data_IF_744867060849
#
_entry.id   IF_744867060849
#
_cell.length_a   1.000
_cell.length_b   1.000
_cell.length_c   1.000
_cell.angle_alpha   90.00
_cell.angle_beta   90.00
_cell.angle_gamma   90.00
#
_symmetry.space_group_name_H-M   'P 1'
#
loop_
_entity.id
_entity.type
_entity.pdbx_description
1 polymer ?
#
# COMPACT_ATOMS: atom_id res chain seq x y z
N UNK A 1 22.36 18.74 -8.46
CA UNK A 1 22.61 17.77 -7.45
C UNK A 1 21.63 16.85 -7.52
N UNK A 2 21.71 15.92 -7.59
CA UNK A 2 20.54 14.55 -7.46
C UNK A 2 18.98 14.80 -8.03
N UNK A 3 19.07 13.99 -9.31
CA UNK A 3 17.99 13.39 -9.58
C UNK A 3 18.00 11.86 -8.65
N UNK A 4 17.10 11.05 -7.97
CA UNK A 4 17.28 9.99 -7.76
C UNK A 4 16.35 9.39 -8.41
N UNK A 5 16.45 8.66 -9.62
CA UNK A 5 15.80 7.01 -10.11
C UNK A 5 14.80 7.19 -10.03
N UNK A 6 14.24 6.84 -11.47
CA UNK A 6 13.31 5.84 -11.79
C UNK A 6 13.42 4.70 -11.10
N UNK A 7 12.11 4.25 -10.12
CA UNK A 7 11.79 2.74 -9.82
C UNK A 7 10.83 2.29 -10.86
N UNK A 8 11.01 0.96 -10.77
CA UNK A 8 10.32 0.29 -11.92
C UNK A 8 8.69 0.50 -12.02
N UNK A 9 8.50 1.11 -13.11
CA UNK A 9 6.54 2.26 -13.20
C UNK A 9 5.64 0.92 -12.31
N UNK A 10 5.80 0.47 -11.01
CA UNK A 10 4.28 0.40 -10.17
C UNK A 10 4.24 1.39 -10.09
N UNK A 11 2.66 1.68 -10.68
CA UNK A 11 1.79 2.44 -10.82
C UNK A 11 1.14 3.49 -9.26
N UNK A 12 1.61 5.09 -9.06
CA UNK A 12 2.13 5.75 -7.96
C UNK A 12 0.53 5.95 -7.13
N UNK A 13 -0.48 5.08 -7.62
CA UNK A 13 -2.09 5.30 -7.41
C UNK A 13 -1.84 3.70 -6.27
N UNK A 14 -1.22 2.79 -7.06
CA UNK A 14 -1.53 1.29 -6.00
C UNK A 14 -0.32 1.41 -4.82
N UNK A 15 0.67 1.88 -4.75
CA UNK A 15 1.82 2.05 -3.89
C UNK A 15 1.15 3.18 -2.67
N UNK A 16 0.42 4.67 -3.16
CA UNK A 16 -0.09 5.15 -2.08
C UNK A 16 -1.44 4.06 -1.59
N UNK A 17 -2.37 3.21 -1.95
CA UNK A 17 -3.44 2.28 -1.97
C UNK A 17 -2.78 1.58 -0.68
N UNK A 18 -1.62 1.06 -1.18
CA UNK A 18 -0.42 -0.29 -0.57
C UNK A 18 0.08 0.67 0.93
N UNK A 19 0.30 1.34 0.87
CA UNK A 19 0.71 3.13 1.88
C UNK A 19 0.00 3.10 2.88
N UNK A 20 -1.39 3.43 2.38
CA UNK A 20 -2.43 3.32 3.00
C UNK A 20 -3.21 2.45 4.01
N UNK A 21 -2.83 0.69 3.48
CA UNK A 21 -3.89 -0.12 3.92
C UNK A 21 -2.72 -0.25 4.85
N UNK A 22 -1.02 -0.52 4.80
CA UNK A 22 -0.74 -0.09 6.21
C UNK A 22 0.31 0.89 5.95
N UNK A 23 0.18 2.01 6.77
CA UNK A 23 1.30 2.64 7.04
C UNK A 23 2.40 1.99 7.99
N UNK A 24 2.36 1.23 8.49
CA UNK A 24 3.50 0.45 9.39
C UNK A 24 4.16 -0.31 8.34
N UNK A 25 4.24 -0.38 7.62
CA UNK A 25 5.12 -0.89 6.07
C UNK A 25 6.19 -0.22 6.20
N UNK A 26 7.44 -1.33 6.25
CA UNK A 26 8.98 -0.49 5.60
C UNK A 26 9.15 -0.76 4.34
N UNK A 27 9.94 0.62 3.84
CA UNK A 27 10.00 0.91 2.23
C UNK A 27 10.13 -0.50 1.68
N UNK A 28 10.89 -1.58 2.35
CA UNK A 28 11.27 -2.82 1.51
C UNK A 28 10.44 -3.68 1.71
N UNK A 29 9.07 -3.50 2.64
CA UNK A 29 7.96 -4.62 2.71
C UNK A 29 7.36 -4.57 1.87
N UNK A 30 7.21 -2.59 0.95
CA UNK A 30 6.51 -2.14 0.41
C UNK A 30 6.95 -2.65 -1.10
N UNK A 31 8.62 -2.74 -1.21
CA UNK A 31 8.63 -2.90 -2.11
C UNK A 31 8.53 -4.44 -2.82
N UNK A 32 7.85 -5.39 -1.32
CA UNK A 32 8.37 -6.72 -1.95
C UNK A 32 6.72 -7.09 -2.14
N UNK A 33 5.89 -6.35 -1.42
CA UNK A 33 4.20 -6.49 -1.81
C UNK A 33 4.24 -6.27 -3.52
N UNK A 34 4.90 -4.93 -3.88
CA UNK A 34 4.34 -4.48 -5.02
C UNK A 34 5.13 -5.27 -6.02
N UNK A 35 5.99 -5.88 -5.83
CA UNK A 35 7.13 -7.30 -6.65
C UNK A 35 5.91 -8.43 -6.51
N UNK A 36 5.48 -8.77 -5.63
CA UNK A 36 4.39 -9.95 -5.43
C UNK A 36 3.16 -9.86 -6.43
N UNK A 37 2.79 -8.50 -6.54
CA UNK A 37 1.72 -8.26 -7.29
C UNK A 37 2.14 -8.39 -8.59
N UNK A 38 3.13 -7.42 -9.04
CA UNK A 38 3.95 -7.54 -10.04
C UNK A 38 3.37 -8.85 -11.03
N UNK A 39 3.81 -10.17 -9.62
CA UNK A 39 4.01 -11.37 -10.22
C UNK A 39 2.85 -12.09 -10.51
N UNK A 40 2.05 -11.45 -9.91
CA UNK A 40 0.57 -11.84 -9.92
C UNK A 40 0.19 -10.88 -10.95
N UNK A 41 0.53 -10.47 -12.06
CA UNK A 41 0.09 -9.14 -13.20
C UNK A 41 -0.81 -8.32 -12.23
N UNK A 42 -0.62 -8.10 -10.83
CA UNK A 42 -1.44 -6.93 -10.47
C UNK A 42 -0.68 -5.92 -10.34
N UNK A 43 -0.60 -4.68 -11.17
CA UNK A 43 0.11 -3.82 -11.34
C UNK A 43 -0.42 -2.29 -11.56
N UNK A 44 -2.61 -2.17 -10.88
CA UNK A 44 -3.20 -1.35 -11.44
C UNK A 44 -4.15 -1.75 -10.28
N UNK A 45 -4.60 -0.47 -9.70
CA UNK A 45 -5.87 -0.62 -9.09
C UNK A 45 -7.44 -1.55 -9.42
N UNK A 46 -7.12 -1.49 -10.91
CA UNK A 46 -9.06 -2.24 -11.33
C UNK A 46 -7.86 -3.79 -10.97
N UNK A 47 -7.18 -4.30 -11.55
CA UNK A 47 -6.32 -5.63 -11.76
C UNK A 47 -6.45 -6.21 -10.05
N UNK A 48 -5.90 -5.14 -9.25
CA UNK A 48 -5.86 -5.15 -7.66
C UNK A 48 -7.26 -5.54 -7.00
N UNK A 49 -8.71 -4.58 -7.74
CA UNK A 49 -9.80 -5.05 -7.15
C UNK A 49 -10.33 -6.35 -7.89
N UNK A 50 -9.72 -6.64 -9.17
CA UNK A 50 -10.36 -8.25 -9.54
C UNK A 50 -9.92 -9.14 -8.92
N UNK A 51 -8.31 -8.94 -8.90
CA UNK A 51 -8.14 -10.28 -7.90
C UNK A 51 -8.54 -10.23 -6.59
N UNK A 52 -8.88 -9.10 -5.95
CA UNK A 52 -9.24 -9.41 -4.97
C UNK A 52 -10.98 -9.87 -4.82
N UNK A 53 -11.68 -10.14 -5.63
CA UNK A 53 -12.77 -10.21 -6.18
C UNK A 53 -12.75 -11.93 -6.19
N UNK A 54 -11.59 -12.44 -7.25
CA UNK A 54 -11.33 -13.86 -7.59
C UNK A 54 -10.78 -14.61 -6.48
N UNK A 55 -9.88 -14.17 -5.78
CA UNK A 55 -9.42 -14.36 -4.37
C UNK A 55 -7.51 -14.17 -4.62
N UNK A 56 -6.95 -12.97 -4.22
CA UNK A 56 -5.94 -12.77 -4.49
C UNK A 56 -4.52 -13.71 -4.13
N UNK A 57 -5.33 -13.98 -2.37
CA UNK A 57 -4.30 -15.28 -1.93
C UNK A 57 -4.46 -16.85 -2.98
N UNK A 58 -5.10 -16.95 -3.56
CA UNK A 58 -5.00 -17.92 -4.56
C UNK A 58 -4.24 -17.56 -5.69
N UNK A 59 -4.43 -16.74 -6.42
CA UNK A 59 -3.52 -15.84 -7.12
C UNK A 59 -1.76 -15.85 -7.14
N UNK A 60 -1.35 -15.69 -5.55
CA UNK A 60 -0.27 -15.42 -4.85
C UNK A 60 0.07 -16.65 -4.66
N UNK A 61 -0.95 -17.99 -4.26
CA UNK A 61 -0.14 -19.70 -4.38
C UNK A 61 0.10 -19.77 -5.47
N UNK A 62 -0.70 -19.53 -6.60
CA UNK A 62 -0.57 -19.87 -7.95
C UNK A 62 1.37 -19.41 -8.60
N UNK A 63 0.93 -18.07 -8.13
CA UNK A 63 2.76 -17.74 -8.47
C UNK A 63 3.62 -18.50 -7.31
N UNK A 64 3.04 -19.13 -6.62
CA UNK A 64 4.17 -19.17 -5.05
C UNK A 64 4.33 -18.58 -4.50
N UNK A 65 3.57 -17.39 -4.25
CA UNK A 65 4.00 -16.43 -3.61
C UNK A 65 3.48 -16.70 -2.02
N UNK A 66 3.89 -16.08 -1.04
CA UNK A 66 2.62 -16.52 0.18
C UNK A 66 1.86 -15.46 0.36
N UNK A 67 0.57 -15.99 0.32
CA UNK A 67 -0.64 -15.20 0.71
C UNK A 67 -0.33 -13.83 1.93
N UNK A 68 -0.77 -12.63 0.86
CA UNK A 68 -1.77 -11.57 1.88
C UNK A 68 -1.86 -12.17 3.20
N UNK A 69 -2.03 -10.95 4.18
CA UNK A 69 -2.67 -11.29 5.64
C UNK A 69 -3.82 -11.05 5.02
N UNK A 70 -4.81 -11.90 5.90
CA UNK A 70 -6.23 -12.11 5.32
C UNK A 70 -7.17 -10.53 6.04
N UNK A 71 -6.47 -9.50 7.08
CA UNK A 71 -6.48 -7.88 7.33
C UNK A 71 -6.04 -7.22 6.21
N UNK A 72 -4.83 -7.19 5.48
CA UNK A 72 -4.49 -6.81 4.38
C UNK A 72 -5.19 -6.41 3.57
N UNK A 73 -5.84 -8.05 3.31
CA UNK A 73 -7.05 -8.09 1.43
C UNK A 73 -8.05 -7.16 2.13
N UNK A 74 -8.23 -7.87 3.24
CA UNK A 74 -9.99 -6.94 3.51
C UNK A 74 -10.08 -5.36 4.13
N UNK A 75 -8.94 -4.92 4.11
CA UNK A 75 -8.41 -3.72 4.68
C UNK A 75 -8.32 -2.60 2.32
N UNK A 76 -7.93 -3.52 1.77
CA UNK A 76 -7.13 -3.27 0.43
C UNK A 76 -8.83 -3.24 -0.13
N UNK A 77 -9.78 -4.56 0.48
CA UNK A 77 -11.50 -4.49 -0.42
C UNK A 77 -12.27 -3.21 0.16
N UNK A 78 -12.21 -3.14 1.09
CA UNK A 78 -12.87 -1.73 1.74
C UNK A 78 -12.31 -0.24 1.21
N UNK A 79 -10.84 -0.55 1.08
CA UNK A 79 -10.85 0.77 0.28
C UNK A 79 -11.06 0.81 -0.72
N UNK A 80 -10.80 0.19 -1.49
CA UNK A 80 -11.40 -0.27 -3.18
C UNK A 80 -12.72 -0.19 -3.31
N UNK A 81 -13.49 -0.43 -2.59
CA UNK A 81 -14.96 -0.42 -2.64
C UNK A 81 -15.19 0.93 -2.17
N UNK A 82 -14.59 1.74 -1.20
CA UNK A 82 -14.90 3.23 -0.69
C UNK A 82 -14.05 3.93 -2.23
N UNK A 83 -13.28 3.71 -2.37
CA UNK A 83 -12.65 4.89 -4.26
C UNK A 83 -13.22 4.82 -5.37
N UNK A 84 -14.52 4.57 -5.17
CA UNK A 84 -15.38 5.23 -6.38
C UNK A 84 -16.06 6.45 -6.45
N UNK A 85 -15.46 6.75 -5.06
CA UNK A 85 -15.88 8.47 -4.44
C UNK A 85 -14.59 9.76 -4.53
N UNK A 86 -14.70 10.24 -5.88
CA UNK A 86 -13.61 11.55 -5.39
C UNK A 86 -13.53 12.44 -6.46
N UNK A 87 -12.88 13.87 -5.87
CA UNK A 87 -12.20 14.23 -5.06
C UNK A 87 -12.95 15.96 -5.24
N UNK A 88 -11.88 17.10 -4.43
CA UNK A 88 -10.28 17.22 -4.05
C UNK A 88 -10.97 17.88 -2.57
N UNK A 89 -9.80 17.48 -1.52
CA UNK A 89 -8.66 18.45 -0.64
C UNK A 89 -7.70 18.04 -0.17
N UNK A 90 -6.69 19.04 -0.97
CA UNK A 90 -5.11 19.04 -0.56
C UNK A 90 -5.14 20.35 -0.68
N UNK A 91 -4.02 21.11 0.38
CA UNK A 91 -2.92 20.01 0.42
C UNK A 91 -2.25 20.45 2.27
N UNK A 92 -1.20 19.76 2.29
CA UNK A 92 -0.05 20.38 3.19
C UNK A 92 0.24 19.99 4.75
N UNK A 93 0.80 19.54 5.01
CA UNK A 93 1.90 19.21 6.30
C UNK A 93 2.15 20.75 6.84
N UNK A 94 2.09 20.22 8.45
CA UNK A 94 4.05 20.57 8.82
C UNK A 94 4.60 19.93 9.22
N UNK A 95 5.79 19.21 8.93
CA UNK A 95 7.14 18.78 9.46
C UNK A 95 7.03 19.27 11.34
N UNK A 96 6.89 18.40 12.41
CA UNK A 96 7.92 18.75 13.19
C UNK A 96 7.61 17.50 14.54
N UNK A 97 7.75 16.30 14.84
CA UNK A 97 8.92 16.88 15.06
C UNK A 97 9.10 16.21 17.08
N UNK A 98 9.75 15.37 17.57
CA UNK A 98 10.03 15.07 18.83
C UNK A 98 8.59 14.65 19.39
N UNK A 99 8.62 13.30 20.26
CA UNK A 99 8.32 12.42 20.77
C UNK A 99 9.52 12.72 22.38
N UNK A 100 8.76 13.35 23.51
CA UNK A 100 9.26 12.94 24.32
C UNK A 100 7.74 12.95 25.50
N UNK A 101 7.44 12.21 26.25
CA UNK A 101 6.65 11.45 26.86
C UNK A 101 7.99 11.15 28.57
N UNK A 102 7.45 11.62 29.76
CA UNK A 102 7.25 12.60 30.81
C UNK A 102 8.08 12.47 31.90
N UNK A 103 8.62 13.45 32.72
CA UNK A 103 8.96 13.83 33.76
C UNK A 103 8.24 14.32 35.23
N UNK A 104 7.56 13.58 36.35
CA UNK A 104 6.88 14.08 37.49
C UNK A 104 7.99 14.85 38.46
N UNK A 105 7.74 16.32 38.69
CA UNK A 105 8.19 16.75 40.04
C UNK A 105 7.63 17.48 40.25
N UNK A 106 6.72 17.66 41.79
CA UNK A 106 7.40 18.11 42.87
C UNK A 106 5.70 18.31 43.38
#
# INVERSE_FOLDING_TARGET
ASEPRAAPAVNPVLRELLWETRPAWSPSELAAVERKLAQVRVTSVPELREALREGLNDRLRQAGQRPMLSETVRELQRRLGQSHAVPPSVPATPRSGVGVPPTPRQ
#
